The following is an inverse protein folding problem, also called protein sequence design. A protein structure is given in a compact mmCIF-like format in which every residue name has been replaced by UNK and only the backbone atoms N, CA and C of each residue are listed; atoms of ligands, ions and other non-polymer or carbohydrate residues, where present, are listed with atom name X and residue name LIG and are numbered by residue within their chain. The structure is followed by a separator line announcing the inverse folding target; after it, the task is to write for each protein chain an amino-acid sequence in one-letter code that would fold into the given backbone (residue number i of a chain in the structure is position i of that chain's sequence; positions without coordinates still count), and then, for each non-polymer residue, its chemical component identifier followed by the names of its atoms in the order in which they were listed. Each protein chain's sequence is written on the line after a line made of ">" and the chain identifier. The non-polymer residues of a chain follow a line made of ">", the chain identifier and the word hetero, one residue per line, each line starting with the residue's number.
data_IF_418901965265
#
_entry.id   IF_418901965265
#
_cell.length_a   1.000
_cell.length_b   1.000
_cell.length_c   1.000
_cell.angle_alpha   90.00
_cell.angle_beta   90.00
_cell.angle_gamma   90.00
#
_symmetry.space_group_name_H-M   'P 1'
#
loop_
_entity.id
_entity.type
_entity.pdbx_description
1 polymer ?
#
# COMPACT_ATOMS: atom_id res chain seq x y z
N UNK A 1 -21.79 3.11 -6.84
CA UNK A 1 -21.41 2.17 -7.51
C UNK A 1 -20.21 1.05 -7.12
N UNK A 2 -19.94 -0.02 -6.58
CA UNK A 2 -19.32 -0.91 -6.62
C UNK A 2 -18.50 -1.28 -7.26
N UNK A 3 -17.03 -1.02 -7.72
CA UNK A 3 -16.28 -1.65 -8.43
C UNK A 3 -15.61 -3.02 -7.94
N UNK A 4 -16.11 -4.37 -8.48
CA UNK A 4 -15.55 -4.60 -6.88
C UNK A 4 -14.30 -5.78 -8.13
N UNK A 5 -13.35 -5.70 -7.72
CA UNK A 5 -12.33 -6.36 -8.66
C UNK A 5 -11.55 -7.19 -7.06
N UNK A 6 -11.88 -8.28 -8.29
CA UNK A 6 -11.64 -9.93 -7.73
C UNK A 6 -12.21 -10.70 -6.30
N UNK A 7 -12.41 -9.89 -5.34
CA UNK A 7 -12.94 -10.08 -4.54
C UNK A 7 -14.19 -8.50 -3.62
N UNK A 8 -15.28 -9.18 -2.82
CA UNK A 8 -15.80 -8.44 -2.19
C UNK A 8 -15.31 -7.25 -1.16
N UNK A 9 -14.63 -7.54 -0.67
CA UNK A 9 -13.57 -7.03 0.64
C UNK A 9 -12.04 -6.39 -0.30
N UNK A 10 -11.83 -6.55 -1.64
CA UNK A 10 -10.64 -5.91 -2.32
C UNK A 10 -9.14 -6.20 -1.19
N UNK A 11 -9.43 -7.78 -1.04
CA UNK A 11 -7.93 -8.15 0.09
C UNK A 11 -7.29 -8.89 -0.75
N UNK A 12 -7.89 -9.60 -2.11
CA UNK A 12 -7.49 -10.19 -3.18
C UNK A 12 -6.05 -9.24 -3.95
N UNK A 13 -7.02 -8.12 -4.10
CA UNK A 13 -6.48 -7.40 -4.83
C UNK A 13 -5.46 -6.41 -4.16
N UNK A 14 -4.90 -6.15 -2.83
CA UNK A 14 -4.29 -5.68 -1.76
C UNK A 14 -3.16 -6.85 -1.18
N UNK A 15 -3.49 -7.85 -1.23
CA UNK A 15 -2.73 -9.00 -1.59
C UNK A 15 -1.52 -9.00 -2.68
N UNK A 16 -2.03 -9.12 -3.77
CA UNK A 16 -1.42 -9.20 -5.17
C UNK A 16 -0.52 -7.57 -4.78
N UNK A 17 -0.83 -6.91 -4.73
CA UNK A 17 0.00 -5.60 -4.85
C UNK A 17 0.86 -5.72 -3.78
N UNK A 18 0.43 -5.55 -2.28
CA UNK A 18 1.66 -6.08 -1.72
C UNK A 18 2.46 -6.93 -1.62
N UNK A 19 2.43 -8.26 -2.60
CA UNK A 19 3.59 -8.89 -2.67
C UNK A 19 4.04 -8.86 -3.92
N UNK A 20 3.63 -8.15 -5.35
CA UNK A 20 4.58 -7.70 -6.09
C UNK A 20 5.12 -6.49 -6.12
N UNK A 21 4.74 -6.01 -5.53
CA UNK A 21 5.59 -4.39 -4.40
C UNK A 21 6.74 -4.76 -3.56
N UNK A 22 6.68 -5.64 -2.91
CA UNK A 22 7.67 -5.86 -2.06
C UNK A 22 8.84 -7.13 -2.50
N UNK A 23 8.28 -7.62 -3.91
CA UNK A 23 9.20 -8.72 -4.14
C UNK A 23 10.04 -7.60 -5.34
N UNK A 24 9.58 -6.91 -6.26
CA UNK A 24 10.36 -5.53 -6.89
C UNK A 24 11.44 -4.97 -5.74
N UNK A 25 11.21 -4.66 -4.33
CA UNK A 25 11.85 -4.00 -3.72
C UNK A 25 13.01 -4.88 -3.17
N UNK A 26 12.58 -5.77 -2.74
CA UNK A 26 13.62 -7.07 -2.54
C UNK A 26 14.63 -7.28 -3.57
N UNK A 27 14.01 -7.70 -4.82
CA UNK A 27 15.02 -7.97 -5.98
C UNK A 27 15.70 -6.58 -6.31
N UNK A 28 15.50 -5.62 -6.17
CA UNK A 28 16.31 -4.59 -6.19
C UNK A 28 17.22 -4.46 -4.87
N UNK A 29 17.03 -4.78 -3.53
CA UNK A 29 18.14 -4.72 -2.65
C UNK A 29 19.21 -5.42 -2.55
N UNK A 30 18.70 -7.06 -3.08
CA UNK A 30 19.26 -8.01 -3.41
C UNK A 30 20.40 -7.71 -4.36
N UNK A 31 19.98 -7.22 -5.15
CA UNK A 31 20.77 -6.59 -6.85
C UNK A 31 22.23 -5.74 -6.56
N UNK A 32 21.21 -4.50 -5.82
CA UNK A 32 22.27 -3.52 -5.22
C UNK A 32 23.04 -3.72 -3.56
N UNK A 33 22.64 -4.26 -3.03
CA UNK A 33 22.98 -4.88 -1.54
C UNK A 33 23.04 -3.75 -0.71
N UNK A 34 21.58 -2.93 -1.01
CA UNK A 34 20.99 -1.67 -0.06
C UNK A 34 20.08 -2.13 0.36
N UNK A 35 20.10 -2.94 1.48
CA UNK A 35 19.10 -3.22 2.34
C UNK A 35 17.54 -2.21 2.70
N UNK A 36 18.55 -0.82 2.83
CA UNK A 36 17.90 0.20 3.15
C UNK A 36 16.57 0.64 2.15
N UNK A 37 16.64 0.08 1.26
CA UNK A 37 15.41 0.33 -0.16
C UNK A 37 14.69 -0.62 0.38
N UNK A 38 14.66 -1.89 0.45
CA UNK A 38 13.84 -2.98 1.05
C UNK A 38 13.23 -2.31 2.43
N UNK A 39 13.58 -1.52 3.38
CA UNK A 39 13.19 -0.56 4.55
C UNK A 39 12.05 0.58 4.02
N UNK A 40 12.10 1.02 3.31
CA UNK A 40 11.35 2.09 2.14
C UNK A 40 10.52 1.29 1.15
N UNK A 41 10.92 0.45 0.86
CA UNK A 41 9.54 -0.52 0.32
C UNK A 41 8.65 -0.61 1.32
N UNK A 42 9.05 -1.34 2.61
CA UNK A 42 8.35 -1.43 3.63
C UNK A 42 7.35 -0.07 4.09
N UNK A 43 7.74 0.86 4.23
CA UNK A 43 6.76 2.02 4.23
C UNK A 43 5.93 2.15 3.35
N UNK A 44 6.42 2.18 2.15
CA UNK A 44 5.87 2.96 0.90
C UNK A 44 4.83 2.25 0.73
N UNK A 45 5.01 0.96 1.05
CA UNK A 45 3.54 -0.20 0.55
C UNK A 45 2.68 0.21 1.06
N UNK A 46 2.43 0.44 2.74
CA UNK A 46 1.25 1.15 3.43
C UNK A 46 0.64 2.12 2.89
N UNK A 47 1.86 3.16 2.60
CA UNK A 47 0.72 4.44 2.09
C UNK A 47 0.27 4.16 0.50
N UNK A 48 0.88 3.23 -0.20
CA UNK A 48 0.09 2.52 -1.26
C UNK A 48 -1.39 2.34 -1.42
N UNK A 49 -1.39 0.95 -0.62
CA UNK A 49 -2.81 0.31 -0.06
C UNK A 49 -3.64 1.42 0.78
N UNK A 50 -3.27 2.32 1.35
CA UNK A 50 -4.30 2.85 1.99
C UNK A 50 -5.35 3.66 1.32
N UNK A 51 -3.82 4.35 -0.03
CA UNK A 51 -4.65 5.67 -0.78
C UNK A 51 -5.47 4.36 -1.86
N UNK A 52 -4.96 3.29 -2.66
CA UNK A 52 -5.86 1.91 -3.21
C UNK A 52 -7.26 1.85 -2.53
N UNK A 53 -7.24 1.54 -1.06
CA UNK A 53 -8.34 1.68 -0.30
C UNK A 53 -9.32 2.38 -0.15
N UNK A 54 -8.70 3.70 -0.06
CA UNK A 54 -10.02 4.77 -0.37
C UNK A 54 -10.40 5.02 -1.32
N UNK A 55 -9.61 4.72 -2.73
CA UNK A 55 -10.11 5.34 -4.39
C UNK A 55 -11.05 3.75 -4.35
N UNK A 56 -10.93 2.85 -4.24
CA UNK A 56 -11.31 1.26 -4.67
C UNK A 56 -12.82 1.49 -3.62
N UNK A 57 -13.24 1.78 -2.26
CA UNK A 57 -13.91 2.09 -1.33
C UNK A 57 -14.98 3.19 -1.90
N UNK A 58 -14.88 4.27 -3.00
CA UNK A 58 -15.61 5.34 -3.31
C UNK A 58 -16.58 5.82 -2.48
N UNK A 59 -16.13 5.63 -1.10
CA UNK A 59 -16.88 6.34 -0.28
C UNK A 59 -15.82 7.34 0.77
N UNK A 60 -16.44 8.80 0.65
CA UNK A 60 -15.60 9.69 0.93
C UNK A 60 -16.22 10.44 2.30
N UNK A 61 -16.16 9.50 3.08
CA UNK A 61 -16.37 9.83 4.43
C UNK A 61 -15.05 10.25 5.28
N UNK A 62 -14.88 12.06 5.47
CA UNK A 62 -14.17 12.50 6.58
C UNK A 62 -13.32 10.79 7.78
N UNK A 63 -13.74 10.84 8.17
CA UNK A 63 -13.45 9.47 9.11
C UNK A 63 -12.53 8.79 7.77
N UNK A 64 -12.39 8.48 6.77
CA UNK A 64 -12.09 7.14 5.82
C UNK A 64 -10.70 8.06 5.65
N UNK A 65 -10.98 9.74 5.21
CA UNK A 65 -10.03 10.29 4.42
C UNK A 65 -9.15 10.62 5.73
N UNK A 66 -9.50 10.97 6.66
CA UNK A 66 -8.84 10.93 7.85
C UNK A 66 -7.70 9.87 8.20
N UNK A 67 -7.71 8.69 8.53
CA UNK A 67 -7.62 7.69 8.49
C UNK A 67 -6.20 7.40 7.77
N UNK A 68 -6.47 7.86 6.01
CA UNK A 68 -6.59 7.33 5.17
C UNK A 68 -4.78 8.14 5.03
N UNK A 69 -5.40 9.41 5.60
CA UNK A 69 -4.00 10.42 5.86
C UNK A 69 -2.87 10.10 6.92
N UNK A 70 -3.69 9.84 7.64
CA UNK A 70 -2.70 9.15 9.03
C UNK A 70 -1.68 7.80 8.61
N UNK A 71 -2.66 6.85 7.76
CA UNK A 71 -1.79 5.62 7.11
C UNK A 71 -0.71 5.84 6.47
N UNK A 72 -0.53 7.03 5.80
CA UNK A 72 -0.06 7.46 4.86
C UNK A 72 1.08 8.06 5.21
N UNK A 73 1.15 8.93 6.31
CA UNK A 73 2.07 10.05 7.32
C UNK A 73 2.90 8.93 7.86
N UNK A 74 2.22 8.36 8.53
CA UNK A 74 2.87 6.96 9.50
C UNK A 74 3.69 5.90 7.93
N UNK A 75 3.18 5.79 6.98
CA UNK A 75 4.15 4.62 6.31
C UNK A 75 5.35 5.67 5.53
N UNK A 76 5.12 6.96 5.73
CA UNK A 76 6.07 7.93 5.57
C UNK A 76 7.18 8.16 6.54
N UNK A 77 7.03 7.87 7.85
CA UNK A 77 7.82 8.06 8.82
C UNK A 77 8.35 6.66 8.67
N UNK A 78 7.95 5.26 8.39
CA UNK A 78 9.04 4.38 8.16
C UNK A 78 9.58 4.07 7.26
N UNK A 79 9.46 4.80 6.11
CA UNK A 79 10.19 4.92 4.71
C UNK A 79 11.47 5.73 5.07
#
# INVERSE_FOLDING_TARGET
>A
MVVRVLDDYYLAITAILTIGYQLIFFTIAYTFQIDSVTDFGGGSNVALLAILTLVLGQTWYVRQIIATTFAVLWGARLG
#
